data_IF_817199911880
#
_entry.id   IF_817199911880
#
_cell.length_a   1.000
_cell.length_b   1.000
_cell.length_c   1.000
_cell.angle_alpha   90.00
_cell.angle_beta   90.00
_cell.angle_gamma   90.00
#
_symmetry.space_group_name_H-M   'P 1'
#
loop_
_entity.id
_entity.type
_entity.pdbx_description
1 polymer ?
#
# COMPACT_ATOMS: atom_id res chain seq x y z
N UNK A 1 -20.22 -25.29 -23.20
CA UNK A 1 -19.78 -24.82 -22.33
C UNK A 1 -20.61 -23.86 -21.63
N UNK A 2 -21.04 -23.71 -20.50
CA UNK A 2 -21.47 -22.60 -19.67
C UNK A 2 -20.28 -21.25 -20.10
N UNK A 3 -20.21 -20.15 -19.96
CA UNK A 3 -19.44 -19.07 -20.03
C UNK A 3 -19.32 -19.06 -18.22
N UNK A 4 -18.43 -19.41 -17.64
CA UNK A 4 -18.63 -18.90 -16.06
C UNK A 4 -18.98 -17.48 -16.20
N UNK A 5 -19.97 -16.82 -15.28
CA UNK A 5 -19.66 -15.33 -15.32
C UNK A 5 -18.71 -14.76 -14.81
N UNK A 6 -18.36 -13.77 -15.04
CA UNK A 6 -16.48 -13.03 -15.09
C UNK A 6 -16.75 -12.86 -13.60
N UNK A 7 -17.57 -12.74 -12.68
CA UNK A 7 -17.24 -12.53 -11.30
C UNK A 7 -17.15 -13.54 -10.59
N UNK A 8 -17.77 -14.47 -10.95
CA UNK A 8 -17.25 -16.12 -10.16
C UNK A 8 -16.18 -16.62 -10.74
N UNK A 9 -15.97 -16.14 -12.21
CA UNK A 9 -14.42 -16.78 -12.38
C UNK A 9 -13.28 -15.57 -11.57
N UNK A 10 -13.65 -14.59 -11.61
CA UNK A 10 -12.53 -13.29 -11.08
C UNK A 10 -11.98 -14.42 -9.30
N UNK A 11 -13.56 -14.44 -9.18
CA UNK A 11 -13.68 -14.78 -6.97
C UNK A 11 -13.26 -16.02 -6.86
N UNK A 12 -12.76 -17.17 -8.15
CA UNK A 12 -12.57 -18.44 -8.15
C UNK A 12 -10.83 -18.19 -8.43
N UNK A 13 -10.61 -17.71 -9.57
CA UNK A 13 -9.30 -17.54 -9.38
C UNK A 13 -8.27 -16.61 -9.19
N UNK A 14 -8.53 -15.59 -8.99
CA UNK A 14 -7.73 -14.19 -8.49
C UNK A 14 -8.39 -13.91 -7.05
N UNK A 15 -9.42 -13.93 -6.32
CA UNK A 15 -9.76 -13.32 -5.22
C UNK A 15 -9.25 -13.80 -4.11
N UNK A 16 -9.11 -15.48 -3.90
CA UNK A 16 -8.24 -16.07 -3.02
C UNK A 16 -6.77 -16.17 -2.72
N UNK A 17 -5.84 -15.40 -4.22
CA UNK A 17 -4.65 -15.41 -3.79
C UNK A 17 -4.20 -14.43 -3.72
N UNK A 18 -5.19 -12.76 -3.16
CA UNK A 18 -5.09 -11.99 -2.84
C UNK A 18 -5.98 -11.93 -1.71
N UNK A 19 -6.50 -12.57 -1.29
CA UNK A 19 -7.10 -12.73 0.59
C UNK A 19 -5.71 -12.78 1.28
N UNK A 20 -5.64 -11.88 2.05
CA UNK A 20 -4.33 -11.78 3.38
C UNK A 20 -2.81 -11.42 2.36
N UNK A 21 -2.84 -10.90 1.63
CA UNK A 21 -1.19 -10.91 0.75
C UNK A 21 -0.64 -9.47 1.27
N UNK A 22 0.46 -9.73 1.60
CA UNK A 22 1.75 -9.38 2.64
C UNK A 22 2.19 -8.45 0.97
N UNK A 23 2.04 -7.50 1.18
CA UNK A 23 3.18 -6.42 -0.03
C UNK A 23 4.23 -5.70 0.59
N UNK A 24 5.54 -5.92 0.19
CA UNK A 24 6.74 -5.48 0.84
C UNK A 24 7.20 -4.12 0.27
N UNK A 25 6.78 -2.70 0.86
CA UNK A 25 6.95 -1.37 0.16
C UNK A 25 8.03 -1.33 1.19
N UNK A 26 8.83 -0.21 -0.49
CA UNK A 26 10.13 0.81 -0.10
C UNK A 26 9.30 2.25 -0.26
N UNK A 27 9.57 2.79 1.00
CA UNK A 27 9.41 4.56 0.91
C UNK A 27 10.08 5.52 0.90
N UNK A 28 10.22 6.55 0.71
CA UNK A 28 10.81 7.42 0.72
C UNK A 28 9.77 8.63 1.48
N UNK A 29 10.62 9.85 2.54
CA UNK A 29 10.39 11.27 2.70
C UNK A 29 9.87 12.17 1.99
N UNK A 30 9.03 12.84 1.27
CA UNK A 30 8.35 13.75 0.42
C UNK A 30 8.86 15.32 0.83
N UNK A 31 9.41 14.97 2.16
CA UNK A 31 9.87 16.43 3.04
C UNK A 31 10.97 17.15 2.38
N UNK A 32 10.95 18.45 1.81
CA UNK A 32 12.04 19.40 1.63
C UNK A 32 12.93 19.33 2.84
N UNK A 33 14.28 18.80 2.86
CA UNK A 33 15.51 18.83 3.91
C UNK A 33 16.65 18.21 3.68
N UNK A 34 17.51 18.92 4.22
CA UNK A 34 18.96 18.59 3.67
C UNK A 34 19.85 17.15 4.37
N UNK A 35 18.63 16.38 4.52
CA UNK A 35 19.55 14.36 4.79
C UNK A 35 18.03 13.60 3.80
N UNK A 36 19.56 12.80 3.32
CA UNK A 36 18.80 12.22 2.17
C UNK A 36 18.04 10.91 2.53
N UNK A 37 17.23 10.50 2.02
CA UNK A 37 16.47 9.66 1.30
C UNK A 37 17.28 7.91 1.96
N UNK A 38 17.24 7.80 3.15
CA UNK A 38 16.81 6.35 3.63
C UNK A 38 15.40 5.76 3.58
N UNK A 39 15.68 4.73 2.69
CA UNK A 39 14.30 3.91 2.22
C UNK A 39 14.03 3.45 3.43
N UNK A 40 12.67 3.97 4.18
CA UNK A 40 12.10 3.01 5.17
C UNK A 40 11.17 1.57 4.33
N UNK A 41 11.56 0.49 5.10
CA UNK A 41 10.22 -0.77 4.53
C UNK A 41 9.03 -0.73 5.45
N UNK A 42 8.06 -0.80 4.86
CA UNK A 42 7.09 -1.21 5.40
C UNK A 42 6.03 -2.49 4.88
N UNK A 43 5.22 -3.24 5.65
CA UNK A 43 4.99 -4.61 5.30
C UNK A 43 2.77 -3.72 5.07
N UNK A 44 2.65 -4.08 4.06
CA UNK A 44 1.37 -3.63 3.70
C UNK A 44 0.22 -4.99 3.69
N UNK A 45 -0.92 -5.46 4.51
CA UNK A 45 -1.79 -6.48 4.57
C UNK A 45 -2.49 -5.71 3.65
N UNK A 46 -2.92 -6.89 2.57
CA UNK A 46 -3.97 -6.45 1.79
C UNK A 46 -5.32 -7.51 1.38
N UNK A 47 -6.18 -7.21 0.97
CA UNK A 47 -7.48 -7.76 0.64
C UNK A 47 -8.32 -7.75 -0.51
N UNK A 48 -8.60 -8.31 -1.67
CA UNK A 48 -9.26 -8.26 -2.34
C UNK A 48 -10.33 -8.85 -1.89
N UNK A 49 -11.82 -7.73 -2.29
CA UNK A 49 -13.00 -8.56 -1.71
C UNK A 49 -13.95 -7.99 -3.23
N UNK A 50 -15.06 -9.37 -3.73
CA UNK A 50 -15.80 -8.75 -5.03
C UNK A 50 -17.09 -8.83 -4.03
N UNK A 51 -17.98 -7.51 -4.46
CA UNK A 51 -19.39 -7.28 -4.37
C UNK A 51 -19.84 -7.98 -5.95
N UNK A 52 -20.76 -8.79 -5.07
CA UNK A 52 -21.77 -9.75 -5.68
C UNK A 52 -22.61 -8.76 -6.33
N UNK A 53 -23.48 -7.95 -5.58
CA UNK A 53 -24.60 -7.04 -6.11
C UNK A 53 -24.14 -5.60 -7.00
N UNK A 54 -22.92 -5.20 -6.41
CA UNK A 54 -22.52 -3.64 -7.73
C UNK A 54 -21.61 -4.89 -9.06
N UNK A 55 -21.61 -5.99 -8.64
CA UNK A 55 -20.35 -7.04 -9.64
C UNK A 55 -19.19 -6.03 -9.74
N UNK A 56 -18.58 -5.68 -8.73
CA UNK A 56 -17.09 -5.06 -8.39
C UNK A 56 -16.40 -5.99 -7.82
N UNK A 57 -14.74 -5.53 -7.50
CA UNK A 57 -13.83 -5.84 -7.22
C UNK A 57 -12.82 -4.48 -6.54
N UNK A 58 -12.69 -5.05 -5.25
CA UNK A 58 -12.17 -3.62 -4.22
C UNK A 58 -11.22 -4.41 -3.54
N UNK A 59 -10.02 -4.12 -3.55
CA UNK A 59 -8.49 -4.55 -2.94
C UNK A 59 -8.54 -3.13 -1.50
N UNK A 60 -8.06 -3.82 -0.35
CA UNK A 60 -8.31 -2.72 0.56
C UNK A 60 -7.01 -2.64 1.20
N UNK A 61 -6.09 -2.43 1.93
CA UNK A 61 -5.57 -1.98 2.77
C UNK A 61 -5.76 -1.98 4.39
N UNK A 62 -5.60 -3.19 5.05
CA UNK A 62 -6.01 -3.64 6.11
C UNK A 62 -5.09 -3.06 7.20
N UNK A 63 -4.14 -2.78 6.97
CA UNK A 63 -2.71 -3.14 7.96
C UNK A 63 -1.41 -2.79 7.10
N UNK A 64 -0.49 -1.58 8.06
CA UNK A 64 0.68 -1.41 7.79
C UNK A 64 1.32 -1.29 8.93
N UNK A 65 2.51 -1.97 8.90
CA UNK A 65 3.48 -2.64 9.52
C UNK A 65 4.89 -1.66 9.30
N UNK A 66 5.69 -1.45 10.01
CA UNK A 66 7.56 -1.25 9.95
C UNK A 66 7.70 -0.56 11.46
N UNK A 67 8.72 0.37 10.57
CA UNK A 67 9.95 0.84 11.54
C UNK A 67 10.48 1.98 11.10
N UNK A 68 10.36 2.72 11.52
CA UNK A 68 10.80 4.20 11.61
C UNK A 68 12.22 4.46 12.16
N UNK A 69 13.46 4.38 11.29
CA UNK A 69 14.54 4.69 12.16
C UNK A 69 14.83 5.99 12.86
N UNK A 70 15.20 6.12 14.23
CA UNK A 70 15.62 7.66 14.26
C UNK A 70 16.92 8.16 13.78
N UNK A 71 16.92 9.38 13.84
CA UNK A 71 17.87 10.41 13.55
C UNK A 71 17.16 11.10 12.25
N UNK A 72 15.97 11.32 11.77
CA UNK A 72 15.84 11.97 10.99
C UNK A 72 15.23 13.38 11.37
N UNK A 73 16.46 14.48 11.04
CA UNK A 73 16.27 15.70 11.30
C UNK A 73 15.33 16.25 10.45
N UNK A 74 14.52 17.07 11.27
CA UNK A 74 13.45 18.03 10.47
C UNK A 74 13.56 18.82 10.81
N UNK A 75 13.95 20.14 9.73
CA UNK A 75 13.83 21.14 10.13
C UNK A 75 15.51 21.55 9.53
N UNK A 76 15.59 23.51 9.64
CA UNK A 76 17.38 23.85 9.12
C UNK A 76 18.42 23.47 10.21
N UNK A 77 19.97 23.55 9.44
CA UNK A 77 20.92 23.24 10.51
C UNK A 77 21.06 23.24 11.87
N UNK A 78 20.50 24.34 12.37
CA UNK A 78 20.52 24.58 14.09
C UNK A 78 19.34 24.68 15.00
N UNK A 79 18.56 24.13 14.26
CA UNK A 79 17.13 23.24 15.39
C UNK A 79 17.36 21.79 15.06
N UNK A 80 17.72 20.85 16.17
CA UNK A 80 17.98 19.55 15.53
C UNK A 80 16.37 19.32 16.65
N UNK A 81 14.76 18.97 15.76
CA UNK A 81 13.99 18.58 15.39
C UNK A 81 14.56 17.10 15.28
N UNK A 82 14.52 15.72 15.98
CA UNK A 82 14.41 14.43 15.44
C UNK A 82 13.49 13.91 15.99
N UNK A 83 13.26 13.17 14.68
CA UNK A 83 12.16 11.86 14.84
C UNK A 83 12.89 10.78 15.69
N UNK A 84 11.80 10.57 17.03
CA UNK A 84 12.62 9.31 17.62
C UNK A 84 11.90 7.79 16.67
N UNK A 85 13.11 6.97 17.42
CA UNK A 85 13.06 5.69 16.16
C UNK A 85 11.08 5.08 17.14
N UNK A 86 10.46 4.80 16.26
CA UNK A 86 9.06 4.48 16.06
C UNK A 86 8.70 3.31 15.29
N UNK A 87 7.87 2.22 16.09
CA UNK A 87 7.27 1.23 15.65
C UNK A 87 5.89 1.50 14.98
N UNK A 88 5.37 1.13 13.28
CA UNK A 88 4.17 1.60 12.99
C UNK A 88 3.85 0.28 12.64
N UNK A 89 2.09 0.73 13.34
CA UNK A 89 1.34 -0.01 13.62
C UNK A 89 -0.17 0.28 12.92
N UNK A 90 -0.26 -0.04 11.67
CA UNK A 90 -1.74 0.81 11.39
C UNK A 90 -2.89 0.00 11.36
N UNK A 91 -3.43 -0.20 12.16
CA UNK A 91 -4.32 -0.94 11.80
C UNK A 91 -5.87 0.11 10.62
N UNK A 92 -6.26 -0.13 9.22
CA UNK A 92 -7.22 0.59 8.48
C UNK A 92 -7.84 -0.49 7.33
N UNK A 93 -8.87 0.18 6.66
CA UNK A 93 -9.18 -0.54 5.87
C UNK A 93 -9.73 0.61 4.48
N UNK A 94 -8.72 1.21 4.07
CA UNK A 94 -8.42 1.90 3.11
C UNK A 94 -8.54 1.22 1.72
N UNK A 95 -9.56 1.58 1.20
CA UNK A 95 -9.79 1.09 -0.45
C UNK A 95 -8.61 2.17 -1.71
N UNK A 96 -7.78 0.58 -2.19
CA UNK A 96 -6.54 0.67 -2.62
C UNK A 96 -7.23 0.64 -4.02
N UNK A 97 -7.62 -0.57 -4.28
CA UNK A 97 -7.99 -0.57 -6.05
C UNK A 97 -9.44 -0.86 -6.33
N UNK A 98 -9.91 -0.50 -7.11
CA UNK A 98 -10.89 -0.92 -7.79
C UNK A 98 -11.40 -1.34 -9.07
N UNK A 99 -11.18 -2.59 -9.72
CA UNK A 99 -12.08 -3.05 -10.86
C UNK A 99 -13.45 -3.46 -11.06
N UNK A 100 -14.23 -3.08 -12.00
CA UNK A 100 -15.19 -3.15 -12.59
C UNK A 100 -15.57 -4.45 -13.20
N UNK A 101 -16.57 -4.74 -14.08
CA UNK A 101 -16.58 -5.77 -14.62
C UNK A 101 -15.81 -6.09 -15.87
N UNK A 102 -15.51 -5.14 -16.43
CA UNK A 102 -14.70 -5.05 -17.79
C UNK A 102 -13.53 -5.29 -17.29
N UNK A 103 -13.04 -4.46 -16.19
CA UNK A 103 -11.55 -4.56 -15.76
C UNK A 103 -11.06 -6.10 -15.77
N UNK A 104 -12.24 -6.68 -14.82
CA UNK A 104 -12.12 -8.38 -14.49
C UNK A 104 -12.24 -8.67 -16.12
N UNK A 105 -12.58 -9.12 -17.21
CA UNK A 105 -12.50 -9.40 -18.00
C UNK A 105 -11.16 -9.66 -18.61
N UNK A 106 -10.95 -8.12 -18.43
CA UNK A 106 -9.49 -7.75 -19.28
C UNK A 106 -8.25 -8.48 -18.53
N UNK A 107 -8.49 -8.77 -17.02
CA UNK A 107 -7.22 -9.64 -15.96
C UNK A 107 -7.63 -10.70 -17.09
N UNK A 108 -8.76 -11.22 -16.46
CA UNK A 108 -8.89 -13.00 -16.80
C UNK A 108 -9.11 -13.55 -18.24
N UNK A 109 -8.73 -12.60 -19.40
CA UNK A 109 -8.23 -12.92 -20.51
C UNK A 109 -6.73 -12.50 -20.75
N UNK A 110 -5.97 -12.24 -19.56
CA UNK A 110 -4.40 -12.40 -19.42
C UNK A 110 -3.68 -13.52 -19.74
N UNK A 111 -3.06 -14.09 -20.16
CA UNK A 111 -2.04 -15.28 -20.09
C UNK A 111 -1.79 -15.97 -18.81
N UNK A 112 -1.45 -14.43 -17.54
CA UNK A 112 -0.85 -14.84 -16.62
C UNK A 112 -2.03 -13.56 -15.68
N UNK A 113 -3.30 -14.39 -15.09
CA UNK A 113 -4.27 -13.60 -14.86
C UNK A 113 -3.65 -12.63 -12.87
N UNK A 114 -3.03 -13.82 -12.38
CA UNK A 114 -2.46 -13.26 -11.07
C UNK A 114 -1.69 -12.05 -11.20
N UNK A 115 -0.61 -12.50 -12.13
CA UNK A 115 0.34 -10.94 -12.08
C UNK A 115 0.08 -10.28 -12.54
N UNK A 116 -0.84 -10.18 -13.80
CA UNK A 116 -1.16 -9.04 -14.03
C UNK A 116 -2.45 -8.18 -13.16
N UNK A 117 -2.35 -8.79 -12.52
CA UNK A 117 -3.75 -7.93 -11.07
C UNK A 117 -2.89 -7.37 -10.07
N UNK A 118 -1.78 -8.37 -10.35
CA UNK A 118 -0.44 -7.49 -8.97
C UNK A 118 -0.08 -6.69 -9.59
N UNK A 119 0.26 -6.51 -10.84
CA UNK A 119 1.09 -5.39 -11.61
C UNK A 119 -0.18 -3.94 -11.47
N UNK A 120 -1.24 -4.09 -11.61
CA UNK A 120 -2.12 -3.25 -11.12
C UNK A 120 -2.53 -3.01 -9.26
N UNK A 121 -1.91 -3.25 -8.92
CA UNK A 121 -2.09 -3.92 -7.24
C UNK A 121 -0.95 -2.86 -6.81
N UNK A 122 0.52 -3.31 -7.58
CA UNK A 122 1.57 -2.27 -7.28
C UNK A 122 1.78 -0.81 -7.23
N UNK A 123 0.94 -0.68 -8.92
CA UNK A 123 0.56 0.17 -9.42
C UNK A 123 -0.18 1.54 -8.37
N UNK A 124 -1.20 1.11 -8.23
CA UNK A 124 -2.13 1.81 -7.25
C UNK A 124 -1.16 2.01 -6.04
N UNK A 125 -0.26 1.06 -5.47
CA UNK A 125 0.32 1.42 -4.46
C UNK A 125 1.42 2.56 -4.47
N UNK A 126 2.10 2.18 -5.29
CA UNK A 126 3.16 3.48 -5.46
C UNK A 126 2.91 4.84 -5.84
N UNK A 127 1.15 4.56 -6.39
CA UNK A 127 0.53 6.17 -6.50
C UNK A 127 -0.42 6.78 -4.90
N UNK A 128 -0.39 6.01 -3.85
CA UNK A 128 -0.98 6.51 -2.85
C UNK A 128 0.06 7.08 -2.22
N UNK A 129 -0.10 7.91 -1.19
CA UNK A 129 -0.01 9.00 -0.41
C UNK A 129 -0.23 8.98 1.09
N UNK A 130 0.89 8.60 2.02
CA UNK A 130 0.78 8.13 3.28
C UNK A 130 0.93 9.30 4.37
N UNK A 131 0.38 9.81 5.26
CA UNK A 131 0.35 10.40 6.26
C UNK A 131 0.27 10.29 7.53
N UNK A 132 1.86 9.95 8.26
CA UNK A 132 2.22 9.47 9.82
C UNK A 132 2.57 10.45 10.26
N UNK A 133 1.50 10.62 11.51
CA UNK A 133 2.06 11.43 12.38
C UNK A 133 3.16 10.80 14.07
N UNK A 134 4.08 11.43 13.35
CA UNK A 134 5.31 11.13 14.80
C UNK A 134 5.67 11.80 15.61
N UNK A 135 6.51 11.58 16.53
CA UNK A 135 6.43 11.81 17.88
C UNK A 135 8.11 12.33 17.64
N UNK A 136 8.59 13.51 17.95
CA UNK A 136 10.06 13.98 17.90
C UNK A 136 10.66 14.20 19.54
N UNK A 137 12.04 14.20 19.50
CA UNK A 137 12.39 14.55 20.78
C UNK A 137 12.57 15.97 21.94
N UNK A 138 11.39 16.58 20.65
CA UNK A 138 10.86 17.59 21.66
C UNK A 138 9.40 17.18 22.47
N UNK A 139 8.77 16.16 22.72
CA UNK A 139 7.64 15.68 22.79
C UNK A 139 6.26 16.62 21.84
N UNK A 140 6.72 16.86 20.29
CA UNK A 140 5.76 17.33 19.48
C UNK A 140 5.50 16.23 18.91
N UNK A 141 4.06 15.99 17.97
CA UNK A 141 3.76 15.33 17.21
C UNK A 141 4.33 16.18 15.83
N UNK A 142 4.37 15.70 14.54
CA UNK A 142 4.47 16.22 13.22
C UNK A 142 4.03 15.34 12.26
N UNK A 143 3.15 15.87 11.46
CA UNK A 143 2.63 14.88 10.21
C UNK A 143 4.11 14.65 9.19
N UNK A 144 4.15 13.15 8.77
CA UNK A 144 5.03 13.32 7.91
C UNK A 144 4.67 12.65 6.52
N UNK A 145 4.68 12.75 5.50
CA UNK A 145 4.19 12.84 4.31
C UNK A 145 5.27 11.51 3.33
N UNK A 146 4.64 10.44 3.71
CA UNK A 146 5.55 9.46 3.05
C UNK A 146 4.78 8.63 1.70
N UNK A 147 6.15 9.08 0.49
CA UNK A 147 5.86 8.50 -0.69
C UNK A 147 6.43 7.03 -1.00
N UNK A 148 5.75 6.42 -1.86
CA UNK A 148 6.20 5.12 -2.21
C UNK A 148 7.30 4.92 -3.50
N UNK A 149 8.31 4.13 -2.82
CA UNK A 149 9.29 4.23 -4.37
C UNK A 149 9.38 2.94 -4.81
N UNK A 150 8.88 2.05 -4.40
CA UNK A 150 8.56 0.51 -5.05
C UNK A 150 7.77 -0.53 -3.68
N UNK A 151 7.27 -1.22 -4.38
CA UNK A 151 6.03 -2.06 -3.98
C UNK A 151 6.19 -3.88 -4.59
N UNK A 152 6.44 -4.68 -3.52
CA UNK A 152 7.09 -6.24 -4.35
C UNK A 152 5.91 -7.26 -3.86
N UNK A 153 5.16 -7.78 -4.28
CA UNK A 153 4.06 -9.26 -3.60
C UNK A 153 5.20 -10.13 -3.10
N UNK A 154 5.27 -10.11 -1.90
CA UNK A 154 5.79 -11.61 -0.93
C UNK A 154 5.51 -13.06 -1.47
#
# INVERSE_FOLDING_TARGET
>A
MQLLDTITEFNHCISPAFEALSIKVISFSTTNGPFQDKPIEFDFLTRTKIDVYTQEASTYILRIQGYIPGSIALGHQNESLCIIPQKVNIECNYKLLHVDKKDMQQILQHPEPNRHYSEWLIDAIKNTHILVELQTNQDSLIEWPIGIKSAVVL
#
